data_IF_478912261534
#
_entry.id   IF_478912261534
#
_cell.length_a   1.000
_cell.length_b   1.000
_cell.length_c   1.000
_cell.angle_alpha   90.00
_cell.angle_beta   90.00
_cell.angle_gamma   90.00
#
_symmetry.space_group_name_H-M   'P 1'
#
loop_
_entity.id
_entity.type
_entity.pdbx_description
1 polymer ?
#
# COMPACT_ATOMS: atom_id res chain seq x y z
N UNK A 1 -7.25 0.47 2.90
CA UNK A 1 -8.41 1.28 2.98
C UNK A 1 -8.83 0.76 1.54
N UNK A 2 -10.11 0.97 1.92
CA UNK A 2 -10.80 0.41 0.51
C UNK A 2 -12.15 1.32 0.30
N UNK A 3 -12.82 1.33 -0.69
CA UNK A 3 -13.96 2.62 -1.25
C UNK A 3 -15.19 1.87 -1.83
N UNK A 4 -15.96 1.94 -0.31
CA UNK A 4 -17.45 0.85 -1.33
C UNK A 4 -18.50 2.29 -1.70
N UNK A 5 -19.13 2.10 -2.48
CA UNK A 5 -20.16 3.23 -3.45
C UNK A 5 -21.53 2.46 -2.87
N UNK A 6 -22.33 2.92 -2.64
CA UNK A 6 -24.15 3.00 -2.45
C UNK A 6 -24.16 1.20 -3.57
N UNK A 7 -25.08 0.23 -2.98
CA UNK A 7 -25.57 -0.08 -4.43
C UNK A 7 -27.14 -0.02 -5.11
N UNK A 8 -27.39 0.77 -5.90
CA UNK A 8 -28.18 0.73 -6.35
C UNK A 8 -29.52 -0.05 -6.29
N UNK A 9 -29.27 -1.40 -6.25
CA UNK A 9 -30.25 -2.73 -6.22
C UNK A 9 -30.49 -2.84 -4.82
N UNK A 10 -29.63 -2.41 -3.82
CA UNK A 10 -29.93 -2.74 -2.63
C UNK A 10 -30.39 -1.29 -1.90
N UNK A 11 -30.25 -0.16 -2.28
CA UNK A 11 -31.12 1.35 -1.87
C UNK A 11 -29.63 1.76 -0.89
N UNK A 12 -28.51 0.50 -0.51
CA UNK A 12 -28.00 0.86 0.83
C UNK A 12 -26.52 0.56 0.92
N UNK A 13 -25.73 1.25 1.70
CA UNK A 13 -24.22 0.86 1.07
C UNK A 13 -23.69 -0.59 0.56
N UNK A 14 -22.75 -1.39 0.07
CA UNK A 14 -21.75 -2.40 -0.30
C UNK A 14 -22.28 -3.40 0.66
N UNK A 15 -22.32 -4.52 0.53
CA UNK A 15 -22.55 -5.73 2.04
C UNK A 15 -20.92 -5.48 2.33
N UNK A 16 -19.91 -5.17 1.42
CA UNK A 16 -18.73 -5.24 2.20
C UNK A 16 -18.06 -4.14 3.17
N UNK A 17 -19.49 -3.31 3.13
CA UNK A 17 -18.99 -1.64 4.15
C UNK A 17 -19.71 -2.19 4.96
N UNK A 18 -20.74 -3.02 4.90
CA UNK A 18 -21.77 -3.17 5.94
C UNK A 18 -21.00 -4.11 6.84
N UNK A 19 -20.82 -5.69 6.52
CA UNK A 19 -20.19 -5.91 6.87
C UNK A 19 -19.07 -5.61 8.22
N UNK A 20 -18.37 -4.35 7.32
CA UNK A 20 -17.03 -3.94 8.18
C UNK A 20 -17.74 -3.07 8.81
N UNK A 21 -18.62 -2.52 9.17
CA UNK A 21 -19.33 -1.45 10.17
C UNK A 21 -19.95 -2.87 11.50
N UNK A 22 -20.32 -3.81 10.79
CA UNK A 22 -21.12 -5.00 11.70
C UNK A 22 -19.97 -5.72 12.35
N UNK A 23 -18.68 -5.90 11.76
CA UNK A 23 -18.01 -6.96 12.29
C UNK A 23 -16.94 -6.00 12.95
N UNK A 24 -16.82 -4.88 12.61
CA UNK A 24 -15.44 -4.11 12.57
C UNK A 24 -13.95 -4.80 12.31
N UNK A 25 -14.35 -5.72 11.26
CA UNK A 25 -12.92 -6.37 11.02
C UNK A 25 -13.62 -6.38 9.04
N UNK A 26 -11.94 -6.57 8.60
CA UNK A 26 -11.79 -7.22 7.05
C UNK A 26 -10.77 -7.61 6.81
N UNK A 27 -10.61 -8.90 5.27
CA UNK A 27 -9.19 -8.75 5.09
C UNK A 27 -8.76 -8.41 4.11
N UNK A 28 -7.53 -7.61 3.46
CA UNK A 28 -7.38 -7.10 1.90
C UNK A 28 -6.65 -8.14 1.91
N UNK A 29 -7.06 -8.82 0.59
CA UNK A 29 -6.56 -10.00 -0.26
C UNK A 29 -5.92 -9.07 -1.31
N UNK A 30 -4.44 -9.27 -1.71
CA UNK A 30 -3.89 -9.03 -2.94
C UNK A 30 -4.65 -9.31 -4.37
N UNK A 31 -5.09 -8.57 -5.17
CA UNK A 31 -5.47 -9.09 -6.46
C UNK A 31 -4.02 -9.32 -7.49
N UNK A 32 -4.37 -10.72 -7.94
CA UNK A 32 -3.17 -11.52 -8.80
C UNK A 32 -3.23 -11.28 -10.51
N UNK A 33 -2.65 -11.48 -11.44
CA UNK A 33 -3.05 -11.45 -12.92
C UNK A 33 -3.91 -12.85 -12.73
N UNK A 34 -3.39 -13.96 -12.64
CA UNK A 34 -4.00 -15.26 -11.52
C UNK A 34 -5.50 -15.39 -11.44
N UNK A 35 -5.53 -14.53 -10.85
CA UNK A 35 -7.22 -14.23 -10.19
C UNK A 35 -7.81 -13.05 -10.59
N UNK A 36 -7.62 -12.98 -11.82
CA UNK A 36 -8.33 -11.76 -12.78
C UNK A 36 -9.92 -12.17 -12.59
N UNK A 37 -10.38 -13.10 -13.40
CA UNK A 37 -11.57 -13.44 -13.85
C UNK A 37 -12.50 -13.84 -12.31
N UNK A 38 -11.64 -14.33 -11.21
CA UNK A 38 -12.31 -14.47 -9.90
C UNK A 38 -12.58 -12.89 -9.50
N UNK A 39 -11.96 -12.50 -9.46
CA UNK A 39 -11.90 -10.83 -9.20
C UNK A 39 -13.12 -10.31 -9.84
N UNK A 40 -13.13 -10.68 -11.27
CA UNK A 40 -14.42 -9.77 -12.27
C UNK A 40 -15.66 -10.61 -12.49
N UNK A 41 -15.66 -12.26 -11.65
CA UNK A 41 -16.68 -12.59 -11.26
C UNK A 41 -17.54 -12.21 -9.75
N UNK A 42 -16.36 -11.96 -8.82
CA UNK A 42 -16.69 -10.92 -7.60
C UNK A 42 -17.41 -9.73 -7.75
N UNK A 43 -17.65 -8.92 -8.89
CA UNK A 43 -18.14 -7.99 -9.15
C UNK A 43 -19.66 -7.94 -9.74
N UNK A 44 -20.06 -8.79 -9.85
CA UNK A 44 -21.25 -9.07 -9.67
C UNK A 44 -22.35 -8.66 -8.25
N UNK A 45 -23.76 -8.28 -8.03
CA UNK A 45 -23.73 -7.91 -6.81
C UNK A 45 -24.96 -9.25 -6.95
N UNK A 46 -24.66 -9.60 -5.36
CA UNK A 46 -25.23 -10.79 -5.11
C UNK A 46 -25.36 -11.06 -3.80
N UNK A 47 -27.07 -11.20 -2.97
CA UNK A 47 -27.50 -11.31 -1.73
C UNK A 47 -26.25 -12.35 -1.24
N UNK A 48 -25.95 -13.61 -1.66
CA UNK A 48 -25.59 -14.38 -1.72
C UNK A 48 -23.86 -14.38 -1.49
N UNK A 49 -23.64 -15.06 -0.48
CA UNK A 49 -21.82 -15.44 -0.37
C UNK A 49 -21.20 -15.50 -1.65
N UNK A 50 -20.23 -14.14 -1.88
CA UNK A 50 -19.32 -14.78 -3.29
C UNK A 50 -18.21 -15.60 -3.96
N UNK A 51 -17.93 -16.16 -2.98
CA UNK A 51 -17.39 -17.31 -2.58
C UNK A 51 -17.46 -18.24 -3.87
N UNK A 52 -18.07 -18.77 -3.75
CA UNK A 52 -18.58 -19.72 -4.75
C UNK A 52 -18.87 -19.38 -5.99
N UNK A 53 -19.00 -18.33 -6.10
CA UNK A 53 -19.27 -17.52 -7.72
C UNK A 53 -17.96 -17.38 -8.37
N UNK A 54 -17.04 -16.67 -7.45
CA UNK A 54 -15.58 -16.96 -7.76
C UNK A 54 -14.67 -17.84 -7.60
N UNK A 55 -14.94 -19.38 -7.43
CA UNK A 55 -13.87 -20.30 -7.62
C UNK A 55 -13.27 -19.93 -6.60
N UNK A 56 -13.00 -19.34 -5.76
CA UNK A 56 -11.86 -19.27 -4.71
C UNK A 56 -12.25 -19.54 -2.87
N UNK A 57 -10.89 -20.45 -2.32
CA UNK A 57 -11.01 -21.03 -0.90
C UNK A 57 -10.77 -20.17 -0.05
N UNK A 58 -11.91 -20.43 0.60
CA UNK A 58 -11.77 -19.58 2.05
C UNK A 58 -10.91 -20.02 3.32
N UNK A 59 -9.97 -19.03 3.67
CA UNK A 59 -9.17 -20.00 4.54
C UNK A 59 -9.21 -18.95 6.00
N UNK A 60 -9.53 -19.71 6.83
CA UNK A 60 -9.33 -18.55 8.44
C UNK A 60 -8.00 -17.91 8.38
N UNK A 61 -8.95 -16.82 8.99
CA UNK A 61 -7.85 -15.75 9.56
C UNK A 61 -7.25 -16.35 10.93
N UNK A 62 -5.75 -15.27 11.30
CA UNK A 62 -5.73 -15.90 12.34
C UNK A 62 -6.14 -14.93 13.76
N UNK A 63 -6.12 -13.91 13.14
CA UNK A 63 -6.64 -12.35 14.27
C UNK A 63 -8.00 -12.12 14.04
N UNK A 64 -8.75 -11.73 13.07
CA UNK A 64 -10.02 -11.32 12.49
C UNK A 64 -10.72 -12.59 12.17
N UNK A 65 -12.31 -12.26 12.31
CA UNK A 65 -12.77 -13.22 11.92
C UNK A 65 -13.69 -13.68 10.81
N UNK A 66 -13.25 -12.64 9.69
CA UNK A 66 -13.97 -12.70 8.17
C UNK A 66 -12.54 -13.49 7.75
N UNK A 67 -13.24 -14.30 6.56
CA UNK A 67 -12.14 -15.66 6.28
C UNK A 67 -10.99 -14.61 5.17
N UNK A 68 -10.17 -15.01 4.89
CA UNK A 68 -8.69 -14.89 3.89
C UNK A 68 -9.03 -15.43 2.45
N UNK A 69 -8.33 -15.06 1.38
CA UNK A 69 -8.80 -15.93 0.23
C UNK A 69 -7.36 -16.71 0.38
N UNK A 70 -7.36 -18.01 -0.31
CA UNK A 70 -6.24 -19.19 0.18
C UNK A 70 -4.84 -18.63 -1.16
N UNK A 71 -5.40 -18.46 -2.24
CA UNK A 71 -4.87 -17.73 -3.94
C UNK A 71 -4.22 -16.98 -3.28
N UNK A 72 -4.65 -15.71 -2.92
CA UNK A 72 -3.74 -14.43 -2.63
C UNK A 72 -2.90 -15.14 -2.68
N UNK A 73 -1.22 -13.87 -2.89
CA UNK A 73 -0.29 -14.27 -1.91
C UNK A 73 0.05 -13.54 -0.59
N UNK A 74 -0.92 -12.57 -0.90
CA UNK A 74 -0.16 -11.39 0.25
C UNK A 74 -2.03 -11.04 0.74
N UNK A 75 -1.71 -11.28 1.97
CA UNK A 75 -3.33 -11.10 2.79
C UNK A 75 -2.90 -10.37 3.91
N UNK A 76 -4.01 -8.89 4.00
CA UNK A 76 -3.90 -8.36 5.49
C UNK A 76 -5.05 -8.08 6.20
N UNK A 77 -5.12 -8.54 7.45
CA UNK A 77 -5.92 -8.61 9.05
C UNK A 77 -5.94 -7.31 8.65
N UNK A 78 -7.15 -6.83 9.16
CA UNK A 78 -7.42 -5.24 9.03
C UNK A 78 -8.45 -5.33 10.01
N UNK A 79 -8.75 -4.28 11.43
CA UNK A 79 -9.65 -3.91 12.11
C UNK A 79 -9.57 -2.54 11.69
N UNK A 80 -10.62 -2.41 11.57
CA UNK A 80 -11.72 -1.06 11.17
C UNK A 80 -11.41 -0.12 11.98
N UNK A 81 -10.54 0.83 11.65
CA UNK A 81 -10.01 2.56 12.19
C UNK A 81 -11.59 3.39 12.15
N UNK A 82 -11.54 3.49 10.84
CA UNK A 82 -13.06 4.75 10.75
C UNK A 82 -13.45 4.38 9.44
N UNK A 83 -14.37 5.09 9.58
CA UNK A 83 -15.38 5.06 7.92
C UNK A 83 -16.01 6.30 7.78
N UNK A 84 -15.88 7.19 6.87
CA UNK A 84 -15.91 8.37 6.36
C UNK A 84 -16.79 7.80 4.81
N UNK A 85 -17.99 8.68 5.42
CA UNK A 85 -18.92 8.93 4.56
C UNK A 85 -19.05 9.83 3.68
N UNK A 86 -18.85 10.02 2.49
CA UNK A 86 -19.14 10.91 1.60
C UNK A 86 -20.40 10.90 0.75
N UNK A 87 -20.99 12.11 0.74
CA UNK A 87 -22.51 12.09 0.42
C UNK A 87 -22.31 13.16 -0.72
N UNK A 88 -22.82 12.18 -2.31
CA UNK A 88 -22.78 13.03 -3.23
C UNK A 88 -24.33 13.36 -3.87
N UNK A 89 -24.09 14.29 -4.74
CA UNK A 89 -25.77 14.87 -5.29
C UNK A 89 -26.25 13.99 -5.87
N UNK A 90 -26.02 12.85 -6.67
CA UNK A 90 -26.35 12.01 -7.18
C UNK A 90 -27.56 10.74 -7.13
N UNK A 91 -27.74 10.32 -7.70
CA UNK A 91 -28.98 9.01 -7.46
C UNK A 91 -28.18 7.81 -6.51
N UNK A 92 -26.90 7.66 -6.79
CA UNK A 92 -25.76 6.77 -5.95
C UNK A 92 -24.81 8.18 -4.70
N UNK A 93 -26.11 8.07 -4.08
CA UNK A 93 -26.19 9.38 -2.97
C UNK A 93 -24.91 9.18 -2.05
N UNK A 94 -24.32 8.02 -1.94
CA UNK A 94 -22.91 8.35 -1.04
C UNK A 94 -21.65 7.00 -1.32
N UNK A 95 -20.80 7.72 -1.24
CA UNK A 95 -19.49 6.34 -0.91
C UNK A 95 -18.78 6.71 0.64
N UNK A 96 -19.03 5.19 0.77
CA UNK A 96 -18.16 5.33 2.14
C UNK A 96 -16.56 4.74 1.84
N UNK A 97 -15.48 5.60 2.78
CA UNK A 97 -14.42 5.24 2.84
C UNK A 97 -14.19 4.45 4.14
N UNK A 98 -13.61 3.29 4.08
CA UNK A 98 -13.35 2.44 5.38
C UNK A 98 -11.95 2.19 5.06
N UNK A 99 -11.42 3.11 6.52
CA UNK A 99 -9.69 2.76 6.84
C UNK A 99 -9.52 1.88 7.90
N UNK A 100 -8.82 0.86 7.68
CA UNK A 100 -8.42 -0.25 8.80
C UNK A 100 -6.81 -0.28 8.84
N UNK A 101 -7.19 -0.23 10.24
CA UNK A 101 -5.80 -1.19 10.79
C UNK A 101 -4.62 -1.97 11.11
N UNK A 102 -4.36 -2.42 10.29
CA UNK A 102 -3.26 -3.79 9.99
C UNK A 102 -2.66 -4.50 11.29
N UNK A 103 -3.61 -5.38 12.04
CA UNK A 103 -3.03 -5.75 12.62
C UNK A 103 -2.10 -7.28 12.57
N UNK A 104 -2.02 -8.06 11.15
CA UNK A 104 -1.60 -9.17 10.88
C UNK A 104 -1.15 -9.12 9.23
N UNK A 105 -0.32 -9.84 8.58
CA UNK A 105 0.44 -9.71 7.43
C UNK A 105 0.44 -11.45 6.80
N UNK A 106 -0.08 -12.20 6.23
CA UNK A 106 0.26 -13.10 5.87
C UNK A 106 0.63 -12.66 4.26
N UNK A 107 2.07 -13.52 3.97
CA UNK A 107 2.81 -13.66 2.76
C UNK A 107 3.34 -15.31 2.29
N UNK A 108 2.72 -15.65 1.44
CA UNK A 108 2.72 -16.98 1.25
C UNK A 108 4.68 -17.20 0.25
N UNK A 109 4.70 -18.17 1.19
CA UNK A 109 6.58 -18.11 1.41
C UNK A 109 7.04 -18.40 0.03
N UNK A 110 6.50 -19.00 -1.28
CA UNK A 110 7.04 -18.74 -2.16
C UNK A 110 7.42 -16.99 -3.21
N UNK A 111 6.81 -15.93 -2.70
CA UNK A 111 6.68 -14.84 -3.20
C UNK A 111 7.41 -14.00 -1.78
N UNK A 112 7.76 -14.50 -0.58
CA UNK A 112 8.01 -13.84 0.48
C UNK A 112 9.71 -14.51 1.11
N UNK A 113 10.36 -13.33 0.89
CA UNK A 113 12.20 -13.40 1.19
C UNK A 113 12.93 -14.03 0.27
N UNK A 114 13.07 -13.23 -0.41
CA UNK A 114 14.59 -12.50 -1.14
C UNK A 114 15.20 -12.29 0.27
N UNK A 115 16.99 -12.35 -0.32
CA UNK A 115 18.24 -12.32 0.77
C UNK A 115 17.51 -10.87 1.37
N UNK A 116 16.90 -9.64 1.41
CA UNK A 116 16.61 -8.78 1.87
C UNK A 116 15.49 -8.33 2.86
N UNK A 117 14.69 -9.31 3.35
CA UNK A 117 13.22 -9.21 3.07
C UNK A 117 11.70 -8.77 2.22
N UNK A 118 13.00 -8.39 1.09
CA UNK A 118 11.43 -7.78 0.02
C UNK A 118 10.19 -8.51 -0.62
N UNK A 119 9.47 -8.20 -0.87
CA UNK A 119 8.40 -9.14 -1.65
C UNK A 119 8.57 -9.08 -3.45
N UNK A 120 8.70 -9.98 -3.80
CA UNK A 120 8.99 -10.23 -5.27
C UNK A 120 7.99 -9.80 -6.01
N UNK A 121 7.15 -8.42 -6.27
CA UNK A 121 6.38 -7.92 -7.08
C UNK A 121 6.10 -8.13 -8.15
N UNK A 122 7.17 -8.45 -9.18
CA UNK A 122 7.15 -8.83 -10.35
C UNK A 122 6.60 -10.64 -10.78
N UNK A 123 6.97 -11.50 -9.71
CA UNK A 123 6.04 -13.02 -9.68
C UNK A 123 4.35 -12.43 -9.20
N UNK A 124 4.69 -11.73 -8.38
CA UNK A 124 3.00 -11.62 -7.86
C UNK A 124 2.33 -10.78 -8.91
N UNK A 125 2.82 -10.22 -9.68
CA UNK A 125 2.20 -9.38 -11.07
C UNK A 125 0.41 -8.73 -10.19
N UNK A 126 0.16 -7.95 -9.53
CA UNK A 126 -0.89 -7.20 -9.08
C UNK A 126 -1.35 -6.59 -10.09
N UNK A 127 -2.64 -6.99 -9.81
CA UNK A 127 -3.45 -5.65 -10.76
C UNK A 127 -3.90 -4.75 -10.37
N UNK A 128 -3.74 -3.75 -11.36
CA UNK A 128 -4.32 -2.32 -11.06
C UNK A 128 -5.16 -1.97 -12.34
N UNK A 129 -6.36 -1.16 -11.30
CA UNK A 129 -7.44 -0.87 -12.08
C UNK A 129 -6.86 0.62 -12.87
N UNK A 130 -7.14 0.45 -14.22
CA UNK A 130 -6.97 1.69 -14.79
C UNK A 130 -8.50 2.59 -15.27
N UNK A 131 -8.34 3.42 -15.97
CA UNK A 131 -10.00 3.90 -16.28
C UNK A 131 -11.11 2.91 -16.98
N UNK A 132 -12.36 3.03 -16.52
CA UNK A 132 -13.42 2.25 -16.84
C UNK A 132 -13.28 0.30 -16.77
N UNK A 133 -13.22 0.01 -17.73
CA UNK A 133 -12.96 -2.02 -17.90
C UNK A 133 -11.67 -2.17 -17.78
N UNK A 134 -10.45 -1.31 -18.32
CA UNK A 134 -9.09 -1.24 -18.40
C UNK A 134 -8.30 -2.20 -17.00
N UNK A 135 -7.78 -2.98 -17.09
CA UNK A 135 -6.79 -3.19 -16.14
C UNK A 135 -5.22 -3.55 -16.96
N UNK A 136 -4.27 -3.22 -15.82
CA UNK A 136 -3.13 -3.75 -15.77
C UNK A 136 -2.55 -4.73 -15.24
N UNK A 137 -1.40 -5.21 -15.10
CA UNK A 137 -1.10 -5.86 -14.41
C UNK A 137 0.96 -5.26 -14.03
N UNK A 138 1.36 -5.15 -13.26
CA UNK A 138 2.71 -4.88 -13.12
C UNK A 138 3.96 -6.11 -13.64
N UNK A 139 4.79 -5.51 -14.89
CA UNK A 139 5.59 -6.22 -15.34
C UNK A 139 6.79 -5.90 -15.04
N UNK A 140 7.16 -4.89 -15.32
CA UNK A 140 8.10 -4.31 -14.71
C UNK A 140 8.24 -3.00 -13.38
N UNK A 141 9.49 -2.83 -13.06
CA UNK A 141 10.15 -1.97 -11.54
C UNK A 141 11.36 -1.50 -12.55
N UNK A 142 11.12 -0.15 -12.19
CA UNK A 142 12.43 0.95 -11.91
C UNK A 142 12.70 1.69 -10.74
N UNK A 143 13.70 2.16 -10.61
CA UNK A 143 13.84 2.66 -8.97
C UNK A 143 14.02 4.55 -9.66
N UNK A 144 13.32 4.90 -8.59
CA UNK A 144 13.70 6.08 -8.77
C UNK A 144 14.35 6.64 -7.58
N UNK A 145 15.48 7.43 -7.59
CA UNK A 145 16.33 7.74 -5.97
C UNK A 145 15.45 8.98 -5.91
N UNK A 146 15.16 9.56 -4.34
CA UNK A 146 14.24 10.73 -3.42
C UNK A 146 15.49 12.12 -4.01
N UNK A 147 15.02 12.90 -4.86
CA UNK A 147 16.05 14.21 -4.40
C UNK A 147 16.56 14.69 -2.94
N UNK A 148 17.51 15.56 -2.91
CA UNK A 148 17.79 15.88 -1.71
C UNK A 148 17.70 17.03 -1.70
N UNK A 149 16.77 17.50 -0.57
CA UNK A 149 16.69 19.02 -0.52
C UNK A 149 18.18 19.79 0.22
N UNK A 150 18.27 20.81 -0.18
CA UNK A 150 19.69 21.79 0.24
C UNK A 150 19.53 21.64 2.08
N UNK A 151 18.16 21.92 2.60
CA UNK A 151 18.72 22.30 4.04
C UNK A 151 17.68 21.27 4.99
N UNK A 152 17.36 20.02 4.58
CA UNK A 152 17.09 19.08 5.43
C UNK A 152 17.99 18.10 5.31
N UNK A 153 18.66 18.20 6.60
CA UNK A 153 19.20 17.52 7.17
C UNK A 153 19.10 16.28 7.29
N UNK A 154 17.84 15.15 7.23
CA UNK A 154 17.06 14.32 6.85
C UNK A 154 16.46 13.97 5.41
N UNK A 155 17.41 12.98 5.10
CA UNK A 155 16.86 12.46 3.51
C UNK A 155 15.92 12.02 3.56
N UNK A 156 14.85 12.49 2.32
CA UNK A 156 13.68 10.92 2.67
C UNK A 156 13.58 9.90 2.79
N UNK A 157 15.13 9.35 2.03
CA UNK A 157 14.99 7.75 2.07
C UNK A 157 15.39 7.39 3.35
N UNK A 158 15.16 8.17 4.55
CA UNK A 158 15.27 8.20 5.96
C UNK A 158 13.57 7.09 6.10
N UNK A 159 12.63 8.02 5.40
CA UNK A 159 11.56 7.28 5.81
C UNK A 159 11.41 5.92 5.06
N UNK A 160 12.08 5.96 4.18
CA UNK A 160 12.39 4.74 2.98
C UNK A 160 12.69 3.46 3.38
N UNK A 161 13.17 3.75 5.06
CA UNK A 161 14.01 2.46 5.73
C UNK A 161 15.49 2.16 5.53
N UNK A 162 15.89 3.29 4.72
CA UNK A 162 17.57 3.75 4.64
C UNK A 162 18.22 4.31 5.43
N UNK A 163 18.66 3.74 6.25
CA UNK A 163 19.68 4.40 7.75
C UNK A 163 21.20 4.98 6.44
N UNK A 164 21.19 5.95 6.54
CA UNK A 164 22.32 5.98 6.08
C UNK A 164 23.80 5.54 7.06
N UNK A 165 24.49 5.16 6.88
CA UNK A 165 25.40 3.85 7.84
C UNK A 165 26.75 5.13 7.31
N UNK A 166 26.52 6.42 8.33
CA UNK A 166 27.86 7.26 8.34
C UNK A 166 28.58 6.60 9.05
N UNK A 167 30.11 6.08 8.95
CA UNK A 167 31.05 5.52 9.05
C UNK A 167 31.71 6.45 9.78
N UNK A 168 31.90 6.03 10.81
CA UNK A 168 33.03 6.80 11.75
C UNK A 168 34.12 8.47 11.29
N UNK A 169 34.18 9.05 12.46
CA UNK A 169 35.73 9.90 13.07
C UNK A 169 36.00 11.21 12.92
N UNK A 170 36.42 11.54 14.18
CA UNK A 170 36.59 12.81 14.42
C UNK A 170 35.66 14.02 14.65
N UNK A 171 35.25 14.45 15.86
CA UNK A 171 34.75 15.77 16.36
C UNK A 171 36.24 16.29 17.03
N UNK A 172 36.94 17.39 16.35
CA UNK A 172 37.34 18.37 16.70
C UNK A 172 37.14 19.73 16.58
N UNK A 173 36.54 20.43 17.69
CA UNK A 173 35.85 21.39 17.66
C UNK A 173 37.16 22.78 18.01
N UNK A 174 37.20 23.47 17.10
CA UNK A 174 38.11 24.88 16.91
C UNK A 174 39.66 25.06 18.06
N UNK A 175 40.30 25.76 17.87
CA UNK A 175 40.87 27.18 18.12
C UNK A 175 41.45 27.91 18.18
N UNK A 176 41.56 29.12 17.85
CA UNK A 176 42.87 29.78 17.35
C UNK A 176 43.30 30.75 16.42
N UNK A 177 42.62 32.31 16.48
CA UNK A 177 43.01 33.49 16.36
C UNK A 177 44.26 33.59 15.21
N UNK A 178 44.34 34.63 14.68
CA UNK A 178 45.07 35.43 13.91
C UNK A 178 46.69 34.98 13.22
N UNK A 179 47.09 35.24 12.18
CA UNK A 179 48.01 36.08 11.88
C UNK A 179 48.34 36.65 10.30
N UNK A 180 48.54 37.75 10.14
CA UNK A 180 48.75 38.28 8.80
C UNK A 180 49.87 37.72 7.76
N UNK A 181 49.30 38.16 6.92
CA UNK A 181 51.06 38.51 5.73
C UNK A 181 50.73 37.98 4.46
N UNK A 182 50.19 38.57 3.46
CA UNK A 182 50.99 39.30 2.30
C UNK A 182 50.59 39.11 1.01
N UNK A 183 49.93 39.63 -0.02
CA UNK A 183 50.35 40.99 -0.63
C UNK A 183 50.67 40.53 -2.42
N UNK A 184 49.52 41.01 -3.13
CA UNK A 184 50.36 40.85 -4.71
C UNK A 184 50.24 39.65 -5.57
N UNK A 185 49.86 39.25 -6.75
CA UNK A 185 49.17 40.77 -7.40
C UNK A 185 49.49 40.00 -8.95
N UNK A 186 48.09 40.63 -9.76
CA UNK A 186 48.72 40.56 -10.84
C UNK A 186 48.60 39.62 -11.72
N UNK A 187 47.45 40.21 -13.18
CA UNK A 187 47.62 39.73 -14.75
C UNK A 187 47.82 38.27 -15.09
N UNK A 188 46.58 37.42 -16.23
CA UNK A 188 46.54 38.10 -17.57
C UNK A 188 46.71 38.01 -18.39
N UNK A 189 46.20 36.70 -18.58
CA UNK A 189 46.59 36.49 -20.31
C UNK A 189 45.70 35.65 -20.89
#
# INVERSE_FOLDING_TARGET
>A
MFIGHQSIYKRDSKDTVNNAKDTGEFVWNMATYELRENINATALESWDDEFPLARVTKVASKIVKPPRVSESPVQFECKVHSILRITGDSLVGHSDIVIGRVVGIHVRGDFGLMVQWLFDVLKAAPLARLGYHQYTAINNIFDMDMPFMPDDHVSGNVLGGFVSKNMDGDIAVENGTEERRGCLGVEGQ
#
